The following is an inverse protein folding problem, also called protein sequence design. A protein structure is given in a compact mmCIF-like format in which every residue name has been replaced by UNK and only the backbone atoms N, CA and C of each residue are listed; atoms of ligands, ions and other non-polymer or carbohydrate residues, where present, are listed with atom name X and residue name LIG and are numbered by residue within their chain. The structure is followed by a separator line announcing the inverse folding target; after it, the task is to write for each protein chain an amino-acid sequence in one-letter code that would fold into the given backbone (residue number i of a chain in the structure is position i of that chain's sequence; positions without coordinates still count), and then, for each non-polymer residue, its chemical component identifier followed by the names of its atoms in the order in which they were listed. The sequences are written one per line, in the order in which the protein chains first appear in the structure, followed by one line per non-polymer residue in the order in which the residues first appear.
data_IF_041399442207
#
_entry.id   IF_041399442207
#
_cell.length_a   1.000
_cell.length_b   1.000
_cell.length_c   1.000
_cell.angle_alpha   90.00
_cell.angle_beta   90.00
_cell.angle_gamma   90.00
#
_symmetry.space_group_name_H-M   'P 1'
#
loop_
_entity.id
_entity.type
_entity.pdbx_description
1 polymer ?
#
# COMPACT_ATOMS: atom_id res chain seq x y z
N UNK A 1 -32.12 27.16 -45.42
CA UNK A 1 -31.47 26.42 -46.94
C UNK A 1 -29.82 26.30 -46.20
N UNK A 2 -29.48 25.18 -45.88
CA UNK A 2 -27.99 25.13 -45.39
C UNK A 2 -27.47 24.47 -47.00
N UNK A 3 -27.00 25.21 -47.52
CA UNK A 3 -26.16 24.85 -49.52
C UNK A 3 -25.29 23.31 -48.73
N UNK A 4 -25.50 22.58 -49.59
CA UNK A 4 -24.36 21.46 -49.92
C UNK A 4 -23.28 21.65 -49.71
N UNK A 5 -22.63 21.17 -48.80
CA UNK A 5 -20.85 21.32 -48.37
C UNK A 5 -19.97 20.42 -49.33
N UNK A 6 -19.08 21.56 -50.06
CA UNK A 6 -18.33 21.35 -51.82
C UNK A 6 -17.33 19.75 -51.06
N UNK A 7 -17.28 19.23 -51.79
CA UNK A 7 -16.30 18.15 -51.67
C UNK A 7 -15.14 18.18 -50.88
N UNK A 8 -14.31 19.90 -51.47
CA UNK A 8 -13.49 20.23 -50.63
C UNK A 8 -13.14 20.18 -49.14
N UNK A 9 -14.61 20.51 -48.66
CA UNK A 9 -15.08 20.60 -47.12
C UNK A 9 -15.28 19.73 -46.68
N UNK A 10 -16.01 18.47 -47.71
CA UNK A 10 -15.69 16.93 -46.53
C UNK A 10 -14.37 16.92 -47.12
N UNK A 11 -13.84 16.74 -47.91
CA UNK A 11 -12.38 16.23 -47.74
C UNK A 11 -11.47 16.80 -46.41
N UNK A 12 -11.76 18.30 -46.29
CA UNK A 12 -10.61 18.97 -44.93
C UNK A 12 -11.54 18.18 -43.49
N UNK A 13 -12.72 18.22 -43.84
CA UNK A 13 -13.52 17.59 -42.26
C UNK A 13 -13.19 16.31 -41.99
N UNK A 14 -13.27 15.16 -43.25
CA UNK A 14 -12.81 14.21 -43.10
C UNK A 14 -11.18 13.74 -42.71
N UNK A 15 -10.41 14.63 -43.40
CA UNK A 15 -8.64 14.81 -42.58
C UNK A 15 -8.79 15.57 -41.24
N UNK A 16 -9.45 15.96 -40.40
CA UNK A 16 -9.09 16.93 -39.52
C UNK A 16 -10.02 15.71 -38.29
N UNK A 17 -11.13 15.19 -39.05
CA UNK A 17 -11.38 13.91 -38.03
C UNK A 17 -10.90 12.65 -37.46
N UNK A 18 -9.66 12.35 -39.13
CA UNK A 18 -8.83 11.00 -39.24
C UNK A 18 -7.26 11.66 -38.46
N UNK A 19 -7.29 12.93 -38.28
CA UNK A 19 -5.81 13.42 -37.66
C UNK A 19 -6.40 13.48 -36.51
N UNK A 20 -7.76 13.39 -35.88
CA UNK A 20 -7.91 13.64 -34.68
C UNK A 20 -7.96 12.72 -33.91
N UNK A 21 -8.56 11.65 -34.76
CA UNK A 21 -8.76 9.77 -33.79
C UNK A 21 -7.30 9.28 -33.97
N UNK A 22 -6.50 10.08 -34.97
CA UNK A 22 -5.13 9.21 -35.11
C UNK A 22 -4.66 9.60 -34.20
N UNK A 23 -4.44 11.01 -33.35
CA UNK A 23 -4.03 12.14 -32.27
C UNK A 23 -4.51 11.39 -31.35
N UNK A 24 -5.61 10.92 -31.45
CA UNK A 24 -6.05 10.31 -29.94
C UNK A 24 -5.54 9.13 -29.75
N UNK A 25 -5.60 8.44 -30.68
CA UNK A 25 -5.13 6.91 -30.45
C UNK A 25 -3.22 7.07 -30.10
N UNK A 26 -2.84 7.85 -30.91
CA UNK A 26 -1.26 8.41 -30.35
C UNK A 26 -1.20 8.51 -29.05
N UNK A 27 -1.67 9.21 -28.45
CA UNK A 27 -1.84 9.76 -27.28
C UNK A 27 -2.52 8.31 -26.02
N UNK A 28 -3.32 7.95 -26.25
CA UNK A 28 -3.62 6.76 -25.22
C UNK A 28 -2.24 5.98 -25.27
N UNK A 29 -1.75 5.29 -27.08
CA UNK A 29 -0.42 4.45 -26.96
C UNK A 29 0.33 4.91 -26.10
N UNK A 30 0.94 6.30 -26.27
CA UNK A 30 2.15 6.95 -25.02
C UNK A 30 1.67 6.88 -24.01
N UNK A 31 0.46 7.45 -23.17
CA UNK A 31 0.24 7.03 -21.63
C UNK A 31 0.19 5.40 -21.42
N UNK A 32 -0.25 4.68 -21.96
CA UNK A 32 -0.33 2.75 -21.68
C UNK A 32 1.32 2.63 -21.60
N UNK A 33 2.16 3.19 -22.82
CA UNK A 33 3.65 3.09 -22.46
C UNK A 33 4.43 3.38 -21.55
N UNK A 34 3.79 4.80 -21.29
CA UNK A 34 4.19 5.74 -19.98
C UNK A 34 3.57 5.37 -18.66
N UNK A 35 2.89 4.52 -18.75
CA UNK A 35 1.81 4.32 -17.34
C UNK A 35 2.56 3.40 -16.18
N UNK A 36 4.37 2.94 -16.53
CA UNK A 36 5.13 2.52 -15.58
C UNK A 36 5.70 4.08 -14.83
N UNK A 37 6.07 4.86 -15.87
CA UNK A 37 6.45 6.32 -14.71
C UNK A 37 5.80 7.07 -14.62
N UNK A 38 4.16 7.05 -14.77
CA UNK A 38 3.20 8.01 -14.44
C UNK A 38 3.09 7.49 -12.88
N UNK A 39 2.85 6.43 -11.73
CA UNK A 39 2.74 6.18 -10.37
C UNK A 39 4.30 7.50 -9.57
N UNK A 40 5.66 7.24 -10.14
CA UNK A 40 6.96 7.83 -9.80
C UNK A 40 6.76 9.19 -10.21
N UNK A 41 6.42 9.82 -11.10
CA UNK A 41 6.28 11.24 -11.32
C UNK A 41 5.16 11.87 -10.84
N UNK A 42 3.86 10.99 -10.42
CA UNK A 42 3.26 11.85 -9.88
C UNK A 42 3.36 11.83 -7.81
N UNK A 43 4.38 11.09 -7.67
CA UNK A 43 4.65 11.08 -6.44
C UNK A 43 5.82 12.13 -6.47
N UNK A 44 6.63 12.55 -7.01
CA UNK A 44 7.40 13.24 -7.37
C UNK A 44 6.59 14.84 -7.48
N UNK A 45 5.81 14.73 -7.68
CA UNK A 45 4.84 15.97 -8.49
C UNK A 45 4.19 16.50 -6.92
N UNK A 46 3.59 15.50 -6.51
CA UNK A 46 2.88 15.63 -4.93
C UNK A 46 4.25 16.34 -3.95
N UNK A 47 4.79 15.41 -3.91
CA UNK A 47 6.49 15.95 -2.88
C UNK A 47 6.56 17.15 -3.03
N UNK A 48 6.86 17.75 -4.70
CA UNK A 48 7.09 19.30 -4.68
C UNK A 48 6.20 20.23 -4.36
N UNK A 49 4.93 19.84 -4.89
CA UNK A 49 3.87 20.25 -4.14
C UNK A 49 3.49 20.61 -2.89
N UNK A 50 3.71 19.49 -1.80
CA UNK A 50 4.07 19.57 -0.46
C UNK A 50 4.77 20.46 0.00
N UNK A 51 5.88 20.10 -0.74
CA UNK A 51 7.18 20.92 0.07
C UNK A 51 7.34 22.64 -0.32
N UNK A 52 6.77 23.35 -1.46
CA UNK A 52 6.57 24.73 -1.21
C UNK A 52 6.09 25.09 -0.90
N UNK A 53 5.29 24.91 0.88
CA UNK A 53 4.99 26.23 1.35
C UNK A 53 6.24 26.21 2.35
N UNK A 54 6.86 24.98 2.62
CA UNK A 54 8.11 24.46 3.10
C UNK A 54 9.37 25.35 2.84
N UNK A 55 9.41 25.04 1.24
CA UNK A 55 10.11 25.83 0.39
C UNK A 55 10.19 27.49 1.08
N UNK A 56 9.18 28.19 0.71
CA UNK A 56 8.15 29.18 0.99
C UNK A 56 9.34 30.24 2.29
N UNK A 57 8.68 29.19 3.19
CA UNK A 57 9.42 29.52 4.81
C UNK A 57 10.37 29.73 5.18
N UNK A 58 11.04 28.83 4.24
CA UNK A 58 13.19 28.74 4.14
C UNK A 58 13.54 29.94 3.37
N UNK A 59 12.96 30.49 2.61
CA UNK A 59 12.94 31.71 1.85
C UNK A 59 12.72 33.08 2.52
N UNK A 60 11.95 32.93 2.95
CA UNK A 60 11.96 34.07 4.29
C UNK A 60 12.75 34.15 5.67
N UNK A 61 13.48 33.09 5.85
CA UNK A 61 14.04 32.86 7.15
C UNK A 61 15.48 33.77 5.96
N UNK A 62 16.15 33.53 5.16
CA UNK A 62 16.85 34.09 4.22
C UNK A 62 17.89 33.15 3.88
N UNK A 63 17.35 31.93 3.66
CA UNK A 63 18.08 30.60 2.94
C UNK A 63 17.92 30.60 1.91
N UNK A 64 19.35 30.64 1.18
CA UNK A 64 19.29 31.06 -0.78
C UNK A 64 18.05 29.54 -1.09
N UNK A 65 18.01 30.15 -2.48
CA UNK A 65 17.02 29.54 -3.18
C UNK A 65 17.39 28.15 -3.77
N UNK A 66 18.75 27.89 -4.26
CA UNK A 66 19.45 26.68 -4.55
C UNK A 66 19.33 26.14 -3.44
N UNK A 67 19.70 26.50 -1.79
CA UNK A 67 20.45 25.93 -0.49
C UNK A 67 19.20 25.02 -0.05
N UNK A 68 17.80 25.95 -0.21
CA UNK A 68 16.53 24.98 0.30
C UNK A 68 16.27 24.28 -0.42
N UNK A 69 15.97 24.45 -1.84
CA UNK A 69 15.90 23.00 -2.78
C UNK A 69 16.61 22.36 -2.28
N UNK A 70 18.36 21.94 -2.34
CA UNK A 70 18.84 20.60 -2.02
C UNK A 70 18.99 20.36 -0.97
N UNK A 71 18.27 21.18 0.28
CA UNK A 71 18.05 20.43 1.46
C UNK A 71 16.51 19.50 1.29
N UNK A 72 15.49 20.30 1.02
CA UNK A 72 14.24 19.67 0.81
C UNK A 72 14.63 18.14 -0.12
N UNK A 73 15.33 18.55 -1.08
CA UNK A 73 15.61 16.87 -1.95
C UNK A 73 16.59 16.05 -1.43
N UNK A 74 17.43 16.47 -0.46
CA UNK A 74 18.24 15.62 0.51
C UNK A 74 17.00 15.05 1.55
N UNK A 75 16.02 15.51 1.64
CA UNK A 75 15.35 15.43 3.03
C UNK A 75 14.22 13.98 2.25
N UNK A 76 14.27 14.45 1.12
CA UNK A 76 12.77 13.42 0.23
C UNK A 76 13.20 11.97 -0.06
N UNK A 77 14.70 12.60 -0.55
CA UNK A 77 15.46 10.95 -0.66
C UNK A 77 15.62 10.60 0.35
N UNK A 78 15.67 11.10 1.49
CA UNK A 78 16.25 10.38 2.67
C UNK A 78 14.63 9.71 3.33
N UNK A 79 13.85 10.62 3.45
CA UNK A 79 12.41 9.75 3.31
C UNK A 79 12.03 8.38 2.50
N UNK A 80 12.65 8.23 1.29
CA UNK A 80 12.20 7.75 0.38
C UNK A 80 13.29 6.54 0.11
N UNK A 81 14.75 6.31 1.24
CA UNK A 81 15.45 5.87 1.34
C UNK A 81 15.10 4.74 2.78
N UNK A 82 14.66 5.66 3.73
CA UNK A 82 14.15 5.15 5.02
C UNK A 82 12.78 4.12 4.52
N UNK A 83 12.34 5.02 4.11
CA UNK A 83 10.59 4.26 3.72
C UNK A 83 11.01 2.66 3.12
N UNK A 84 11.90 2.58 1.83
CA UNK A 84 12.06 1.13 1.50
C UNK A 84 13.11 0.41 1.98
N UNK A 85 14.49 0.85 3.24
CA UNK A 85 14.36 -0.41 4.19
C UNK A 85 13.32 -0.78 5.08
N UNK A 86 12.65 0.19 5.56
CA UNK A 86 11.36 -0.12 6.51
C UNK A 86 10.25 -1.15 5.84
N UNK A 87 10.58 -1.37 4.39
CA UNK A 87 9.63 -2.27 3.50
C UNK A 87 10.33 -3.67 3.55
N UNK A 88 11.47 -3.43 3.13
CA UNK A 88 12.60 -4.66 3.64
C UNK A 88 12.93 -5.48 4.33
N UNK A 89 12.33 -4.41 5.63
CA UNK A 89 12.62 -4.86 6.96
C UNK A 89 11.30 -5.87 6.87
N UNK A 90 10.04 -5.95 6.31
CA UNK A 90 8.98 -6.46 6.32
C UNK A 90 8.64 -7.44 5.57
N UNK A 91 9.08 -7.50 4.71
CA UNK A 91 9.13 -8.76 3.52
C UNK A 91 10.60 -9.56 4.19
N UNK A 92 10.08 -10.80 4.30
CA UNK A 92 11.05 -11.94 4.88
C UNK A 92 11.43 -12.36 3.78
N UNK A 93 12.84 -12.46 3.94
CA UNK A 93 13.88 -13.55 3.26
C UNK A 93 13.01 -14.75 2.72
N UNK A 94 13.44 -15.41 1.52
CA UNK A 94 12.68 -17.01 1.42
C UNK A 94 12.51 -17.76 2.26
N UNK A 95 13.44 -17.77 3.25
CA UNK A 95 13.78 -18.30 4.73
C UNK A 95 13.16 -17.74 5.83
N UNK A 96 12.68 -16.74 5.66
CA UNK A 96 11.97 -16.08 7.00
C UNK A 96 10.66 -16.59 6.35
N UNK A 97 10.25 -16.18 5.50
CA UNK A 97 8.59 -16.54 4.67
C UNK A 97 8.21 -18.20 5.03
N UNK A 98 9.27 -19.31 4.91
CA UNK A 98 8.58 -20.30 5.62
C UNK A 98 9.02 -20.76 6.68
N UNK A 99 9.52 -20.12 7.36
CA UNK A 99 9.03 -19.81 8.87
C UNK A 99 8.12 -19.12 9.99
N UNK A 100 7.57 -17.89 8.56
CA UNK A 100 6.16 -17.47 9.20
C UNK A 100 5.33 -17.96 9.01
N UNK A 101 5.43 -19.12 7.62
CA UNK A 101 4.08 -20.03 7.76
C UNK A 101 4.27 -20.75 8.47
N UNK A 102 5.42 -21.42 9.43
CA UNK A 102 5.15 -22.47 10.20
C UNK A 102 4.96 -22.09 11.09
N UNK A 103 5.40 -20.59 11.36
CA UNK A 103 4.96 -20.32 12.69
C UNK A 103 3.46 -19.78 13.10
N UNK A 104 2.73 -18.97 11.74
CA UNK A 104 1.40 -18.54 11.70
C UNK A 104 0.62 -20.36 11.77
N UNK A 105 1.33 -21.08 11.02
CA UNK A 105 0.65 -22.40 11.28
C UNK A 105 0.26 -22.89 12.81
N UNK A 106 1.36 -22.85 13.41
CA UNK A 106 1.32 -23.16 15.00
C UNK A 106 0.71 -22.82 15.70
N UNK A 107 0.72 -21.24 15.38
CA UNK A 107 -0.31 -20.27 15.94
C UNK A 107 -1.68 -20.27 16.12
N UNK A 108 -1.86 -20.49 15.04
CA UNK A 108 -3.85 -20.72 14.37
C UNK A 108 -4.18 -21.81 14.89
N UNK A 109 -3.46 -22.59 15.05
CA UNK A 109 -3.65 -24.46 15.55
C UNK A 109 -4.19 -24.13 17.16
N UNK A 110 -2.75 -23.65 17.47
CA UNK A 110 -3.13 -23.41 19.30
C UNK A 110 -4.30 -22.64 19.88
N UNK A 111 -4.29 -21.33 19.41
CA UNK A 111 -5.34 -20.35 19.14
C UNK A 111 -7.28 -21.35 18.98
N UNK A 112 -7.02 -21.70 17.55
CA UNK A 112 -8.21 -22.50 17.09
C UNK A 112 -8.75 -23.76 18.26
N UNK A 113 -7.60 -24.16 18.82
CA UNK A 113 -7.80 -25.31 19.97
C UNK A 113 -8.21 -25.12 21.15
N UNK A 114 -7.83 -23.99 21.01
CA UNK A 114 -8.09 -23.33 22.69
C UNK A 114 -9.91 -22.36 22.66
N UNK A 115 -9.88 -22.03 21.36
CA UNK A 115 -11.42 -21.85 21.26
C UNK A 115 -12.48 -22.79 21.35
N UNK A 116 -11.97 -24.18 20.73
CA UNK A 116 -12.66 -25.51 20.82
C UNK A 116 -12.88 -25.46 22.29
N UNK A 117 -11.87 -25.86 23.19
CA UNK A 117 -12.01 -26.24 24.13
C UNK A 117 -11.08 -27.75 24.08
N UNK A 118 -10.89 -28.16 22.42
CA UNK A 118 -9.95 -29.37 22.65
C UNK A 118 -8.31 -29.06 23.24
N UNK A 119 -7.98 -29.85 24.74
CA UNK A 119 -6.56 -29.78 25.24
C UNK A 119 -6.84 -31.54 25.72
N UNK A 120 -5.85 -31.68 24.93
CA UNK A 120 -5.54 -33.09 25.47
C UNK A 120 -6.14 -33.61 26.12
N UNK A 121 -7.41 -34.47 25.07
CA UNK A 121 -8.40 -35.81 25.16
C UNK A 121 -9.83 -35.18 25.81
N UNK A 122 -9.80 -34.34 25.93
CA UNK A 122 -11.33 -33.50 26.38
C UNK A 122 -11.80 -33.55 25.39
N UNK A 123 -13.33 -34.06 25.36
CA UNK A 123 -15.05 -33.19 24.96
C UNK A 123 -14.80 -31.84 24.90
N UNK A 124 -14.92 -31.05 23.41
CA UNK A 124 -14.91 -29.65 23.13
C UNK A 124 -16.13 -29.18 23.98
N UNK A 125 -16.10 -27.62 23.91
CA UNK A 125 -16.32 -26.60 24.42
C UNK A 125 -17.78 -26.53 23.64
N UNK A 126 -18.83 -25.72 24.19
CA UNK A 126 -19.95 -25.20 23.40
C UNK A 126 -19.97 -25.08 22.25
N UNK A 127 -18.51 -24.17 21.98
CA UNK A 127 -18.01 -23.45 20.66
C UNK A 127 -18.06 -24.75 19.57
N UNK A 128 -17.14 -25.55 19.72
CA UNK A 128 -16.93 -27.03 19.44
C UNK A 128 -18.00 -27.67 19.11
N UNK A 129 -19.66 -27.98 20.53
CA UNK A 129 -20.53 -28.95 19.55
C UNK A 129 -21.39 -28.03 18.73
N UNK A 130 -21.53 -27.17 18.62
CA UNK A 130 -22.22 -26.04 18.06
C UNK A 130 -21.39 -25.34 16.35
N UNK A 131 -19.90 -25.14 16.36
CA UNK A 131 -19.47 -24.48 15.01
C UNK A 131 -18.51 -25.93 14.63
N UNK A 132 -17.68 -27.00 15.70
CA UNK A 132 -17.25 -27.58 15.10
C UNK A 132 -17.14 -28.54 14.16
N UNK A 133 -18.26 -29.22 13.49
CA UNK A 133 -18.91 -29.64 12.25
C UNK A 133 -18.37 -28.41 10.80
N UNK A 134 -18.22 -27.23 11.24
CA UNK A 134 -18.06 -26.24 9.88
C UNK A 134 -16.83 -25.84 10.27
N UNK A 135 -15.92 -25.16 11.22
CA UNK A 135 -15.10 -24.86 11.87
C UNK A 135 -13.78 -25.82 11.43
N UNK A 136 -14.13 -27.08 11.82
CA UNK A 136 -13.02 -28.41 11.84
C UNK A 136 -12.32 -28.19 10.21
N UNK A 137 -13.40 -28.42 9.16
CA UNK A 137 -12.81 -28.67 7.77
C UNK A 137 -12.37 -27.41 7.53
N UNK A 138 -12.89 -26.16 7.65
CA UNK A 138 -12.47 -25.16 7.34
C UNK A 138 -11.09 -24.51 7.78
N UNK A 139 -10.20 -25.15 8.78
CA UNK A 139 -8.85 -25.03 9.38
C UNK A 139 -7.98 -26.41 8.99
N UNK A 140 -9.04 -27.10 8.37
CA UNK A 140 -7.96 -28.14 7.34
C UNK A 140 -7.88 -27.71 6.43
N UNK A 141 -8.41 -27.00 5.74
CA UNK A 141 -8.04 -26.34 4.21
C UNK A 141 -7.15 -25.27 4.45
N UNK A 142 -7.24 -24.21 5.61
CA UNK A 142 -6.32 -23.17 6.01
C UNK A 142 -5.10 -23.64 6.19
N UNK A 143 -4.75 -25.24 6.91
CA UNK A 143 -3.36 -25.93 7.00
C UNK A 143 -3.25 -26.46 6.16
N UNK A 144 -3.89 -26.76 5.55
CA UNK A 144 -3.47 -27.18 3.73
C UNK A 144 -2.55 -26.32 2.71
N UNK A 145 -3.16 -25.12 2.82
CA UNK A 145 -2.78 -23.76 2.19
C UNK A 145 -1.55 -23.20 2.64
N UNK A 146 -1.27 -23.19 3.69
CA UNK A 146 0.18 -23.14 4.91
C UNK A 146 1.36 -23.94 4.63
N UNK A 147 0.97 -25.08 4.35
CA UNK A 147 1.35 -26.13 4.65
C UNK A 147 3.09 -26.03 3.31
N UNK A 148 4.01 -26.48 3.97
CA UNK A 148 5.05 -26.46 3.10
C UNK A 148 5.08 -27.58 2.16
N UNK A 149 5.66 -27.17 0.85
CA UNK A 149 5.68 -28.24 -0.31
C UNK A 149 7.03 -28.92 0.18
N UNK A 150 7.64 -30.19 -0.64
CA UNK A 150 8.55 -30.85 -0.51
C UNK A 150 9.68 -29.75 -0.61
N UNK A 151 9.99 -29.44 -1.79
CA UNK A 151 11.39 -28.52 -2.08
C UNK A 151 11.27 -27.51 -1.07
N UNK A 152 10.56 -26.74 -0.55
CA UNK A 152 10.15 -25.80 0.56
C UNK A 152 10.79 -26.38 1.86
N UNK A 153 10.02 -27.27 2.45
CA UNK A 153 10.37 -27.99 3.36
C UNK A 153 11.61 -28.36 3.91
N UNK A 154 12.54 -28.51 2.67
CA UNK A 154 14.46 -29.14 2.69
C UNK A 154 14.85 -27.30 2.66
N UNK A 155 14.36 -26.74 1.85
CA UNK A 155 14.90 -25.12 2.31
C UNK A 155 14.83 -24.30 3.76
N UNK A 156 13.59 -24.90 4.43
CA UNK A 156 12.91 -24.49 5.62
C UNK A 156 14.06 -25.20 6.90
N UNK A 157 14.49 -26.46 6.33
CA UNK A 157 15.49 -27.38 7.67
C UNK A 157 16.70 -27.05 6.88
N UNK A 158 16.83 -26.76 5.75
CA UNK A 158 18.55 -26.13 5.21
C UNK A 158 18.53 -24.52 6.14
N UNK A 159 17.96 -23.71 6.09
CA UNK A 159 18.06 -22.18 6.54
C UNK A 159 17.98 -22.35 8.18
N UNK A 160 16.92 -23.63 9.06
CA UNK A 160 17.10 -23.16 9.97
C UNK A 160 18.36 -24.45 11.19
N UNK A 161 19.15 -25.00 10.07
CA UNK A 161 20.72 -25.08 10.26
C UNK A 161 21.83 -24.36 9.92
N UNK A 162 21.72 -23.51 9.22
CA UNK A 162 22.45 -22.78 9.44
C UNK A 162 22.27 -21.28 10.23
N UNK A 163 21.23 -21.33 10.37
CA UNK A 163 20.87 -19.98 11.52
C UNK A 163 20.87 -20.84 13.00
N UNK A 164 20.85 -21.88 13.84
CA UNK A 164 20.83 -21.94 14.86
C UNK A 164 21.93 -23.23 15.29
N UNK A 165 22.52 -23.70 14.42
CA UNK A 165 23.54 -24.58 14.00
C UNK A 165 23.04 -26.15 14.76
N UNK A 166 23.82 -26.84 15.80
CA UNK A 166 23.54 -27.07 17.02
C UNK A 166 22.09 -27.65 17.48
N UNK A 167 21.63 -25.95 17.70
CA UNK A 167 20.82 -26.39 18.62
C UNK A 167 19.41 -26.35 17.73
N UNK A 168 19.02 -26.34 16.67
CA UNK A 168 18.19 -25.87 15.68
C UNK A 168 16.97 -27.44 16.22
N UNK A 169 17.32 -28.12 17.09
CA UNK A 169 16.18 -29.25 17.18
C UNK A 169 15.40 -28.72 18.40
N UNK A 170 15.97 -28.45 19.53
CA UNK A 170 15.50 -27.36 20.54
C UNK A 170 14.16 -26.52 19.99
N UNK A 171 14.26 -25.97 18.74
CA UNK A 171 13.63 -24.73 18.57
C UNK A 171 12.29 -25.31 18.50
N UNK A 172 11.03 -24.49 19.28
CA UNK A 172 10.00 -25.36 19.46
C UNK A 172 9.23 -24.88 17.94
N UNK A 173 9.88 -24.24 17.07
CA UNK A 173 8.61 -24.12 15.73
C UNK A 173 9.58 -25.40 14.92
N UNK A 174 10.59 -25.54 15.05
CA UNK A 174 11.19 -26.67 14.47
C UNK A 174 10.74 -28.24 14.64
N UNK A 175 10.25 -28.28 16.51
CA UNK A 175 9.84 -29.33 16.82
C UNK A 175 8.21 -29.60 16.27
N UNK A 176 7.58 -28.20 16.05
CA UNK A 176 6.20 -28.39 15.66
C UNK A 176 6.02 -28.83 14.07
N UNK A 177 6.60 -28.27 13.13
CA UNK A 177 7.34 -28.77 11.63
C UNK A 177 7.50 -30.14 11.56
N UNK A 178 7.96 -30.77 12.78
CA UNK A 178 8.60 -32.09 12.52
C UNK A 178 7.56 -32.92 12.65
N UNK A 179 6.65 -32.55 14.27
CA UNK A 179 5.24 -33.15 14.46
C UNK A 179 4.59 -33.12 13.33
N UNK A 180 4.19 -32.27 12.70
CA UNK A 180 2.97 -32.14 11.23
C UNK A 180 3.53 -32.99 10.60
N UNK A 181 4.64 -33.07 9.89
CA UNK A 181 5.16 -33.77 8.99
C UNK A 181 5.39 -35.05 9.17
N UNK A 182 5.58 -35.51 10.66
CA UNK A 182 5.06 -37.24 11.01
C UNK A 182 3.99 -37.30 11.14
N UNK A 183 3.30 -36.35 11.64
CA UNK A 183 1.94 -37.15 11.40
C UNK A 183 0.62 -37.01 10.22
N UNK A 184 1.19 -36.33 9.56
CA UNK A 184 0.68 -36.19 7.74
C UNK A 184 0.97 -37.30 7.39
N UNK A 185 2.18 -37.71 7.73
CA UNK A 185 2.71 -39.34 6.82
C UNK A 185 1.70 -40.39 7.48
N UNK A 186 1.09 -40.35 9.04
CA UNK A 186 0.36 -41.59 9.43
C UNK A 186 -1.30 -41.43 8.75
N UNK A 187 -1.91 -39.76 8.37
CA UNK A 187 -2.74 -39.18 7.83
C UNK A 187 -3.14 -39.97 6.11
N UNK A 188 -1.98 -40.04 5.59
CA UNK A 188 -1.51 -39.65 4.24
C UNK A 188 -0.82 -40.26 3.60
N UNK A 189 -1.23 -42.19 3.85
CA UNK A 189 -0.37 -43.06 3.44
C UNK A 189 0.14 -43.03 2.05
N UNK A 190 1.26 -42.98 1.61
CA UNK A 190 2.38 -43.58 0.13
C UNK A 190 2.15 -42.02 -1.24
N UNK A 191 1.16 -41.30 -0.71
CA UNK A 191 0.81 -40.48 -2.14
C UNK A 191 1.86 -39.43 -1.73
N UNK A 192 2.57 -38.79 -0.54
CA UNK A 192 4.00 -37.98 -0.73
C UNK A 192 5.12 -38.44 0.32
N UNK A 193 5.48 -39.68 -0.12
CA UNK A 193 6.70 -40.37 -0.04
C UNK A 193 7.35 -40.26 1.28
N UNK A 194 8.78 -41.13 1.07
CA UNK A 194 9.19 -41.19 2.23
C UNK A 194 9.41 -39.85 3.65
N UNK A 195 9.82 -40.17 5.12
CA UNK A 195 10.14 -39.11 5.80
C UNK A 195 11.07 -38.46 5.84
N UNK A 196 11.11 -37.24 6.35
CA UNK A 196 12.08 -36.34 6.21
C UNK A 196 12.94 -37.39 7.48
N UNK A 197 14.01 -38.35 7.15
CA UNK A 197 15.22 -39.10 7.54
C UNK A 197 15.99 -37.63 8.01
N UNK A 198 16.17 -37.59 9.53
CA UNK A 198 16.62 -36.56 10.04
C UNK A 198 18.19 -36.85 9.72
N UNK A 199 18.51 -37.90 9.76
CA UNK A 199 20.04 -38.68 9.69
C UNK A 199 20.46 -38.29 7.69
N UNK A 200 19.34 -38.45 6.83
CA UNK A 200 19.36 -37.97 5.83
C UNK A 200 19.78 -37.04 5.63
N UNK A 201 18.41 -35.90 6.57
CA UNK A 201 18.91 -33.98 6.31
C UNK A 201 20.30 -34.09 6.92
N UNK A 202 20.96 -34.76 8.01
CA UNK A 202 21.94 -34.58 8.28
C UNK A 202 23.18 -35.14 7.42
N UNK A 203 23.11 -36.06 6.47
CA UNK A 203 23.94 -36.30 5.15
C UNK A 203 23.29 -35.81 4.43
N UNK A 204 22.72 -34.33 3.74
CA UNK A 204 22.80 -33.73 2.50
C UNK A 204 23.83 -32.76 2.24
N UNK A 205 24.67 -33.56 2.54
CA UNK A 205 26.52 -33.29 1.59
C UNK A 205 25.97 -33.70 -0.11
N UNK A 206 25.95 -32.42 -1.01
CA UNK A 206 26.45 -32.56 -1.87
C UNK A 206 25.32 -33.29 -3.01
N UNK A 207 23.96 -32.04 -3.28
CA UNK A 207 23.96 -32.05 -4.72
C UNK A 207 23.95 -30.56 -5.08
N UNK A 208 24.82 -30.34 -5.88
CA UNK A 208 24.69 -28.90 -6.83
C UNK A 208 24.08 -28.79 -7.80
N UNK A 209 22.54 -29.68 -7.79
CA UNK A 209 22.52 -29.84 -9.38
C UNK A 209 20.71 -30.18 -9.53
N UNK A 210 19.97 -30.06 -7.84
CA UNK A 210 18.89 -29.82 -7.87
C UNK A 210 18.38 -28.10 -8.02
N UNK A 211 19.02 -27.68 -8.17
CA UNK A 211 18.43 -26.18 -8.75
C UNK A 211 18.14 -26.19 -10.19
N UNK A 212 17.50 -26.51 -11.02
CA UNK A 212 16.64 -25.61 -11.86
C UNK A 212 15.86 -24.58 -11.01
N UNK A 213 16.47 -23.66 -10.52
CA UNK A 213 16.09 -22.51 -10.11
C UNK A 213 15.56 -22.13 -11.49
N UNK A 214 14.44 -21.53 -11.83
CA UNK A 214 13.88 -20.93 -12.89
C UNK A 214 14.93 -19.44 -12.67
N UNK A 215 15.28 -19.32 -13.49
CA UNK A 215 16.46 -18.28 -13.89
C UNK A 215 16.35 -17.51 -12.81
N UNK A 216 16.76 -17.10 -12.05
CA UNK A 216 16.48 -15.94 -10.77
C UNK A 216 17.05 -14.77 -11.74
N UNK A 217 15.86 -14.02 -12.03
CA UNK A 217 15.87 -12.58 -12.42
C UNK A 217 16.93 -12.22 -11.10
N UNK A 218 17.80 -11.96 -10.91
CA UNK A 218 18.37 -11.75 -9.68
C UNK A 218 17.72 -10.72 -8.97
N UNK A 219 17.49 -10.77 -7.61
CA UNK A 219 16.93 -9.97 -7.08
C UNK A 219 18.08 -8.38 -7.49
N UNK A 220 18.98 -8.57 -7.64
CA UNK A 220 19.70 -7.69 -8.40
C UNK A 220 18.55 -7.12 -10.06
N UNK A 221 18.58 -8.03 -10.40
CA UNK A 221 17.71 -7.21 -11.77
C UNK A 221 16.43 -6.86 -11.49
N UNK A 222 15.64 -7.51 -10.85
CA UNK A 222 14.27 -6.84 -9.59
C UNK A 222 14.56 -5.59 -9.23
N UNK A 223 15.68 -5.49 -8.10
CA UNK A 223 15.36 -4.46 -7.53
C UNK A 223 16.48 -3.15 -8.96
N UNK A 224 17.17 -3.62 -9.53
CA UNK A 224 17.66 -2.18 -10.61
C UNK A 224 16.77 -2.14 -11.51
N UNK A 225 15.75 -2.81 -11.81
CA UNK A 225 14.50 -2.32 -12.43
C UNK A 225 13.38 -1.45 -11.52
N UNK A 226 13.28 -1.45 -10.28
CA UNK A 226 12.48 -1.00 -9.58
C UNK A 226 13.44 0.37 -9.35
N UNK A 227 14.67 0.12 -8.63
CA UNK A 227 15.18 1.57 -8.67
C UNK A 227 15.30 2.49 -10.08
N UNK A 228 15.18 2.38 -11.15
CA UNK A 228 15.25 2.45 -12.50
C UNK A 228 13.83 3.03 -12.60
N UNK A 229 12.30 2.32 -12.48
CA UNK A 229 11.14 3.09 -12.67
C UNK A 229 11.25 4.34 -11.16
N UNK A 230 11.36 3.86 -10.67
CA UNK A 230 11.36 4.99 -9.20
C UNK A 230 11.94 6.09 -9.13
N UNK A 231 13.45 6.20 -10.07
CA UNK A 231 14.47 7.33 -10.23
C UNK A 231 13.61 8.28 -10.63
N UNK A 232 12.19 8.25 -11.58
CA UNK A 232 11.36 9.14 -12.17
C UNK A 232 10.99 10.67 -11.23
N UNK A 233 10.50 9.95 -9.77
CA UNK A 233 9.90 10.44 -8.71
C UNK A 233 11.26 11.74 -8.19
N UNK A 234 12.62 11.81 -7.63
CA UNK A 234 13.27 12.44 -7.11
C UNK A 234 12.99 13.38 -8.28
N UNK A 235 13.58 13.01 -9.70
CA UNK A 235 14.14 13.77 -10.90
C UNK A 235 12.40 14.93 -10.94
N UNK A 236 11.39 14.14 -11.25
CA UNK A 236 10.23 14.97 -10.94
C UNK A 236 9.89 15.93 -10.04
N UNK A 237 10.30 15.49 -8.70
CA UNK A 237 10.22 16.30 -7.53
C UNK A 237 11.00 17.49 -7.78
N UNK A 238 12.10 17.24 -8.05
CA UNK A 238 13.61 18.53 -7.83
C UNK A 238 13.30 19.40 -9.40
N UNK A 239 13.05 19.15 -10.68
CA UNK A 239 12.45 19.78 -11.68
C UNK A 239 11.05 20.71 -10.93
N UNK A 240 10.03 19.94 -10.59
CA UNK A 240 9.10 20.83 -10.36
C UNK A 240 9.36 21.75 -9.06
N UNK A 241 10.02 21.91 -8.47
CA UNK A 241 10.98 22.73 -7.33
C UNK A 241 11.85 23.57 -7.53
N UNK A 242 12.20 23.30 -8.72
CA UNK A 242 13.35 24.42 -9.38
C UNK A 242 12.41 25.27 -10.29
N UNK A 243 11.24 24.76 -10.51
CA UNK A 243 10.28 25.72 -11.36
C UNK A 243 9.73 26.97 -10.69
N UNK A 244 9.90 27.94 -10.82
CA UNK A 244 9.40 29.34 -10.28
C UNK A 244 8.00 30.10 -10.85
N UNK A 245 7.13 29.14 -11.37
CA UNK A 245 6.17 29.53 -12.07
C UNK A 245 6.57 29.23 -13.69
N UNK A 246 7.24 29.27 -14.31
CA UNK A 246 7.80 29.01 -15.61
C UNK A 246 6.48 28.16 -16.51
N UNK A 247 6.39 27.01 -15.82
CA UNK A 247 5.52 25.95 -16.25
C UNK A 247 3.74 26.49 -16.17
N UNK A 248 3.29 27.34 -15.20
CA UNK A 248 1.98 27.74 -15.20
C UNK A 248 2.03 29.04 -16.63
N UNK A 249 3.36 29.78 -16.38
CA UNK A 249 3.17 30.72 -17.32
C UNK A 249 3.45 30.82 -18.90
N UNK A 250 3.63 29.23 -19.20
CA UNK A 250 3.85 29.19 -20.49
C UNK A 250 3.03 28.55 -21.15
N UNK A 251 1.81 27.79 -19.97
CA UNK A 251 0.34 27.39 -20.58
C UNK A 251 -0.27 28.60 -20.49
N UNK A 252 -0.45 29.54 -20.03
CA UNK A 252 -0.99 30.71 -19.76
C UNK A 252 -0.86 31.10 -21.31
N UNK A 253 0.79 31.19 -22.10
CA UNK A 253 0.45 31.80 -23.06
C UNK A 253 0.12 31.45 -24.01
N UNK A 254 -0.56 29.70 -24.15
CA UNK A 254 -1.04 29.38 -25.17
C UNK A 254 -2.89 29.41 -25.35
N UNK A 255 -3.62 29.99 -24.22
CA UNK A 255 -4.83 30.33 -24.02
C UNK A 255 -4.86 31.79 -25.20
N UNK A 256 -5.69 31.73 -26.04
CA UNK A 256 -6.45 33.13 -26.12
C UNK A 256 -6.60 34.10 -25.73
N UNK A 257 -6.56 35.14 -26.07
CA UNK A 257 -6.60 36.10 -25.28
C UNK A 257 -8.36 36.48 -24.53
N UNK A 258 -9.13 35.97 -25.13
CA UNK A 258 -10.89 35.76 -25.09
C UNK A 258 -11.05 34.99 -23.68
N UNK A 259 -9.97 34.46 -23.14
CA UNK A 259 -10.20 33.04 -22.60
C UNK A 259 -9.19 33.12 -21.45
N UNK A 260 -8.78 34.45 -21.37
CA UNK A 260 -7.63 34.34 -20.52
C UNK A 260 -7.47 34.23 -18.76
N UNK A 261 -8.61 34.99 -18.58
CA UNK A 261 -8.77 35.34 -17.23
C UNK A 261 -9.55 34.14 -16.68
N UNK A 262 -11.01 33.42 -17.53
CA UNK A 262 -11.65 32.04 -17.48
C UNK A 262 -10.22 30.75 -17.29
N UNK A 263 -9.26 31.00 -18.22
CA UNK A 263 -8.24 29.55 -17.53
C UNK A 263 -7.27 30.28 -16.29
N UNK A 264 -7.04 31.56 -16.08
CA UNK A 264 -6.68 31.72 -14.94
C UNK A 264 -6.97 31.55 -13.25
N UNK A 265 -8.65 31.64 -13.64
CA UNK A 265 -9.44 31.47 -12.66
C UNK A 265 -9.65 29.77 -12.44
N UNK A 266 -9.82 29.21 -13.38
CA UNK A 266 -9.64 27.92 -13.48
C UNK A 266 -8.35 27.31 -13.19
N UNK A 267 -7.34 27.65 -13.18
CA UNK A 267 -5.96 27.19 -12.84
C UNK A 267 -5.40 27.40 -11.11
N UNK A 268 -6.41 28.88 -10.80
CA UNK A 268 -6.27 29.17 -9.45
C UNK A 268 -7.10 28.43 -8.36
N UNK A 269 -8.01 28.57 -9.03
CA UNK A 269 -9.15 27.65 -7.98
C UNK A 269 -9.17 25.89 -7.59
N UNK A 270 -8.03 25.41 -9.27
CA UNK A 270 -7.66 24.23 -9.54
C UNK A 270 -6.15 24.04 -8.04
N UNK A 271 -6.03 24.81 -8.27
CA UNK A 271 -4.11 24.85 -7.32
C UNK A 271 -4.82 24.77 -5.95
N UNK A 272 -5.98 25.82 -5.56
CA UNK A 272 -6.29 26.11 -4.05
C UNK A 272 -6.99 24.72 -3.77
N UNK A 273 -7.76 23.82 -4.73
CA UNK A 273 -8.57 22.71 -4.16
C UNK A 273 -7.49 21.74 -4.09
N UNK A 274 -6.47 21.57 -5.07
CA UNK A 274 -5.22 20.26 -4.80
C UNK A 274 -4.69 20.86 -3.56
N UNK A 275 -4.16 21.92 -3.16
CA UNK A 275 -3.17 22.20 -1.59
C UNK A 275 -4.35 22.20 -0.56
N UNK A 276 -5.13 22.65 -0.82
CA UNK A 276 -6.02 22.09 0.19
C UNK A 276 -6.56 20.40 0.67
N UNK A 277 -6.58 19.64 -0.18
CA UNK A 277 -6.80 18.28 -0.47
C UNK A 277 -5.92 17.80 0.22
N UNK A 278 -4.28 17.91 -0.52
CA UNK A 278 -3.29 17.69 -0.40
C UNK A 278 -2.93 17.63 1.31
N UNK A 279 -2.65 18.52 2.03
CA UNK A 279 -2.26 19.28 2.89
C UNK A 279 -3.62 18.61 3.78
N UNK A 280 -4.56 18.37 3.85
CA UNK A 280 -5.92 17.74 4.69
C UNK A 280 -5.53 16.44 4.84
N UNK A 281 -5.18 15.79 3.55
CA UNK A 281 -4.82 13.96 3.44
C UNK A 281 -3.79 13.95 4.04
N UNK A 282 -2.68 15.11 4.07
CA UNK A 282 -1.02 14.44 4.80
C UNK A 282 -1.54 14.75 6.41
N UNK A 283 -2.16 15.57 6.62
CA UNK A 283 -2.54 15.66 8.68
C UNK A 283 -3.22 14.82 8.73
N UNK A 284 -4.64 14.27 8.11
CA UNK A 284 -5.12 13.24 8.27
C UNK A 284 -4.38 11.81 8.51
N UNK A 285 -3.53 11.31 7.62
CA UNK A 285 -2.54 10.75 7.33
C UNK A 285 -1.92 10.03 8.79
N UNK A 286 -1.22 11.51 9.22
CA UNK A 286 -0.44 11.52 10.22
C UNK A 286 -1.47 11.31 12.01
N UNK A 287 -2.69 11.96 11.54
CA UNK A 287 -3.08 11.61 13.40
C UNK A 287 -3.70 10.46 13.40
N UNK A 288 -4.24 9.74 11.89
CA UNK A 288 -4.46 8.31 11.77
C UNK A 288 -3.52 7.35 12.38
N UNK A 289 -1.99 7.84 11.84
CA UNK A 289 -1.44 6.72 11.71
C UNK A 289 -0.41 7.01 13.22
N UNK A 290 -0.45 8.21 14.38
CA UNK A 290 -0.51 8.44 15.41
C UNK A 290 -1.17 7.42 16.32
N UNK A 291 -2.30 7.98 16.10
CA UNK A 291 -3.46 7.20 17.12
C UNK A 291 -3.67 5.34 16.65
N UNK A 292 -2.97 5.06 15.62
CA UNK A 292 -2.71 3.63 15.57
C UNK A 292 -1.52 3.09 15.88
N UNK A 293 -0.69 4.20 15.70
CA UNK A 293 0.41 3.81 16.85
C UNK A 293 0.67 3.98 18.44
N UNK A 294 -0.30 5.00 18.82
CA UNK A 294 -0.75 4.80 20.06
C UNK A 294 -1.27 4.06 20.94
N UNK A 295 -2.32 3.44 20.36
CA UNK A 295 -3.72 2.47 20.46
C UNK A 295 -2.59 1.27 21.16
N UNK A 296 -1.99 0.46 19.82
CA UNK A 296 -1.70 -0.63 19.54
C UNK A 296 -0.07 -0.65 20.82
N UNK A 297 0.68 0.47 20.92
CA UNK A 297 1.59 0.52 22.27
C UNK A 297 0.62 0.53 23.47
N UNK A 298 -0.61 0.89 23.54
CA UNK A 298 -1.09 0.90 24.83
C UNK A 298 -1.48 -1.01 24.93
N UNK A 299 -1.39 -1.14 23.83
CA UNK A 299 -1.91 -2.79 23.54
C UNK A 299 -0.79 -3.84 24.41
N UNK A 300 0.46 -3.38 24.27
CA UNK A 300 1.54 -4.06 24.82
C UNK A 300 2.02 -4.57 23.33
N UNK A 301 2.12 -3.64 22.20
CA UNK A 301 3.22 -3.86 21.02
C UNK A 301 4.47 -3.59 21.27
N UNK A 302 5.32 -4.05 20.67
CA UNK A 302 6.83 -3.58 20.89
C UNK A 302 6.99 -2.05 20.45
N UNK A 303 7.09 -1.15 20.48
CA UNK A 303 7.37 0.50 19.72
C UNK A 303 8.06 0.42 18.47
N UNK A 304 8.97 -0.59 18.02
CA UNK A 304 9.42 -0.38 16.89
C UNK A 304 8.02 -0.80 15.80
N UNK A 305 7.28 -2.22 16.16
CA UNK A 305 6.28 -2.79 15.47
C UNK A 305 4.65 -1.83 15.57
N UNK A 306 4.61 -0.74 16.71
CA UNK A 306 3.41 -0.04 16.97
C UNK A 306 3.62 1.03 15.92
N UNK A 307 5.35 1.61 15.83
CA UNK A 307 5.41 2.70 15.18
C UNK A 307 5.02 2.06 13.65
N UNK A 308 5.81 1.10 13.46
CA UNK A 308 5.73 0.96 12.06
C UNK A 308 3.90 0.23 11.29
N UNK A 309 3.38 -0.44 12.20
CA UNK A 309 1.83 -0.48 11.91
C UNK A 309 1.29 0.90 11.59
N UNK A 310 1.60 1.73 12.51
CA UNK A 310 1.03 3.36 12.45
C UNK A 310 0.87 3.98 11.34
N UNK A 311 2.29 3.64 11.07
CA UNK A 311 2.61 4.39 9.49
C UNK A 311 2.46 4.11 8.23
N UNK A 312 2.28 2.31 8.37
CA UNK A 312 1.83 2.04 7.12
C UNK A 312 0.36 2.57 7.25
N UNK A 313 -0.42 1.88 8.32
CA UNK A 313 -2.18 2.44 8.44
C UNK A 313 -2.01 3.83 8.07
N UNK A 314 -1.61 5.11 8.48
CA UNK A 314 -1.59 6.35 8.38
C UNK A 314 -0.96 6.52 6.70
N UNK A 315 0.17 5.94 6.09
CA UNK A 315 0.11 6.02 4.55
C UNK A 315 -0.87 5.93 3.71
N UNK A 316 -1.64 5.12 4.51
CA UNK A 316 -2.18 4.17 3.73
C UNK A 316 -3.75 4.65 3.99
N UNK A 317 -3.82 5.19 4.94
CA UNK A 317 -5.35 6.26 4.92
C UNK A 317 -5.06 7.62 3.84
N UNK A 318 -4.13 8.02 3.09
CA UNK A 318 -4.34 8.64 2.07
C UNK A 318 -5.54 8.18 1.12
N UNK A 319 -5.09 6.75 1.34
CA UNK A 319 -6.58 6.01 -0.02
C UNK A 319 -7.91 5.93 1.24
N UNK A 320 -8.93 6.47 0.85
CA UNK A 320 -10.18 5.58 1.94
C UNK A 320 -10.54 4.40 1.90
N UNK A 321 -10.57 4.23 3.04
CA UNK A 321 -10.73 2.93 3.93
C UNK A 321 -9.92 1.74 4.30
N UNK A 322 -8.73 2.25 3.28
CA UNK A 322 -7.37 1.44 2.75
C UNK A 322 -6.35 1.12 4.28
N UNK A 323 -6.55 2.57 5.25
CA UNK A 323 -5.70 2.76 5.41
C UNK A 323 -5.95 2.05 7.32
N UNK A 324 -7.36 1.89 7.60
CA UNK A 324 -7.67 1.09 8.60
C UNK A 324 -7.91 -0.28 8.18
N UNK A 325 -7.67 -1.04 7.02
CA UNK A 325 -7.72 -2.19 6.53
C UNK A 325 -6.50 -2.93 6.81
N UNK A 326 -5.67 -2.19 6.32
CA UNK A 326 -3.99 -2.37 6.48
C UNK A 326 -3.46 -2.62 7.58
N UNK A 327 -4.23 -1.50 8.77
CA UNK A 327 -3.74 -1.79 10.33
C UNK A 327 -4.47 -2.95 11.07
N UNK A 328 -6.05 -2.91 10.54
CA UNK A 328 -6.25 -4.40 10.94
C UNK A 328 -5.59 -5.81 10.85
N UNK A 329 -5.36 -5.85 9.40
CA UNK A 329 -4.08 -6.56 8.86
C UNK A 329 -3.29 -7.03 9.10
N UNK A 330 -2.08 -6.06 9.31
CA UNK A 330 -0.92 -6.30 9.69
C UNK A 330 -0.87 -6.20 11.63
N UNK A 331 -1.95 -5.42 12.05
CA UNK A 331 -2.05 -5.25 13.58
C UNK A 331 -2.24 -6.78 14.14
N UNK A 332 -3.55 -7.39 13.62
CA UNK A 332 -3.65 -8.82 13.85
C UNK A 332 -3.02 -9.83 13.30
N UNK A 333 -2.43 -9.99 12.74
CA UNK A 333 -0.89 -10.67 11.66
C UNK A 333 0.32 -10.49 13.07
N UNK A 334 0.25 -9.28 13.75
CA UNK A 334 1.43 -9.14 14.36
C UNK A 334 0.93 -9.99 15.90
N UNK A 335 -0.47 -9.95 16.17
CA UNK A 335 -0.84 -10.29 17.55
C UNK A 335 -0.65 -12.17 17.56
N UNK A 336 -0.84 -12.14 16.23
CA UNK A 336 -0.82 -13.93 16.01
C UNK A 336 0.59 -14.32 16.28
N UNK A 337 1.45 -13.70 16.07
CA UNK A 337 3.18 -13.98 16.02
C UNK A 337 3.88 -13.54 17.16
N UNK A 338 3.61 -12.69 17.87
CA UNK A 338 4.68 -12.37 19.03
C UNK A 338 4.28 -12.67 20.08
N UNK A 339 5.38 -12.91 20.59
CA UNK A 339 5.47 -13.93 22.02
C UNK A 339 5.51 -12.74 23.02
N UNK A 340 6.38 -11.89 23.08
CA UNK A 340 7.04 -11.07 23.82
C UNK A 340 5.65 -9.70 23.96
N UNK A 341 4.62 -9.49 25.03
CA UNK A 341 3.98 -9.09 24.55
C UNK A 341 4.04 -7.99 26.37
N UNK A 342 4.00 -6.50 26.65
CA UNK A 342 4.57 -5.87 27.58
C UNK A 342 3.14 -4.96 27.36
N UNK A 343 1.87 -5.42 28.26
CA UNK A 343 0.68 -4.22 28.03
C UNK A 343 0.58 -3.53 29.10
N UNK A 344 0.60 -2.62 28.44
CA UNK A 344 0.69 -1.31 29.26
C UNK A 344 -0.92 -1.14 30.20
N UNK A 345 -2.04 -1.31 30.46
CA UNK A 345 -3.17 -1.95 30.87
C UNK A 345 -2.85 -3.43 31.31
N UNK A 346 -3.16 -3.91 32.28
CA UNK A 346 -3.11 -4.91 33.74
C UNK A 346 -4.40 -6.21 33.23
N UNK A 347 -5.36 -5.84 32.47
CA UNK A 347 -6.09 -6.11 31.59
C UNK A 347 -6.32 -7.04 30.50
N UNK A 348 -5.15 -7.06 29.83
CA UNK A 348 -4.83 -7.31 28.65
C UNK A 348 -4.60 -8.62 28.53
N UNK A 349 -5.41 -9.29 28.19
CA UNK A 349 -4.71 -11.03 28.16
C UNK A 349 -4.08 -11.17 26.74
N UNK A 350 -2.64 -12.19 26.52
CA UNK A 350 -2.43 -12.37 25.33
C UNK A 350 -3.36 -13.49 24.44
N UNK A 351 -4.55 -13.86 25.18
CA UNK A 351 -5.83 -14.37 24.65
C UNK A 351 -6.91 -13.25 23.73
N UNK A 352 -6.85 -12.42 24.53
CA UNK A 352 -7.53 -10.95 23.88
C UNK A 352 -6.81 -10.21 23.40
N UNK A 353 -5.89 -10.46 22.71
CA UNK A 353 -5.09 -9.24 22.24
C UNK A 353 -5.55 -9.05 20.53
N UNK A 354 -6.13 -10.19 20.09
CA UNK A 354 -6.87 -9.79 18.85
C UNK A 354 -7.91 -8.83 18.53
N UNK A 355 -8.67 -8.90 19.77
CA UNK A 355 -9.74 -8.55 20.36
C UNK A 355 -9.68 -7.10 20.59
N UNK A 356 -8.42 -6.81 21.11
CA UNK A 356 -8.21 -5.34 21.53
C UNK A 356 -7.41 -4.44 20.65
N UNK A 357 -6.88 -5.48 19.78
CA UNK A 357 -6.27 -4.35 17.81
C UNK A 357 -7.61 -4.31 17.37
N UNK A 358 -8.43 -5.09 17.78
CA UNK A 358 -9.98 -4.37 16.71
C UNK A 358 -10.68 -3.86 17.69
N UNK A 359 -10.54 -3.62 18.64
CA UNK A 359 -10.66 -2.13 19.54
C UNK A 359 -9.92 -1.15 19.04
N UNK A 360 -8.77 -1.40 18.97
CA UNK A 360 -8.09 -0.60 18.45
C UNK A 360 -8.30 0.25 17.24
N UNK A 361 -8.42 -0.43 15.87
CA UNK A 361 -8.80 -0.23 14.75
C UNK A 361 -10.10 0.55 14.70
N UNK A 362 -11.16 0.24 15.24
CA UNK A 362 -12.53 0.75 15.85
C UNK A 362 -12.15 2.28 16.70
N UNK A 363 -11.75 2.52 17.35
CA UNK A 363 -11.42 4.12 18.44
C UNK A 363 -10.33 4.75 17.09
N UNK A 364 -9.79 4.15 16.17
CA UNK A 364 -8.75 4.62 14.90
C UNK A 364 -9.76 5.38 14.18
N UNK A 365 -11.00 4.44 13.53
CA UNK A 365 -11.89 4.75 12.83
C UNK A 365 -12.97 5.86 13.25
N UNK A 366 -12.84 5.69 14.62
CA UNK A 366 -14.55 6.56 15.36
C UNK A 366 -13.18 7.90 15.20
N UNK A 367 -12.32 8.52 15.99
CA UNK A 367 -11.86 9.42 15.69
C UNK A 367 -11.44 9.58 14.17
N UNK A 368 -11.25 8.63 13.44
CA UNK A 368 -10.99 9.69 12.13
C UNK A 368 -12.39 10.12 11.58
N UNK A 369 -13.67 9.33 11.34
CA UNK A 369 -15.06 9.63 11.21
C UNK A 369 -14.97 11.14 12.05
N UNK A 370 -15.12 11.06 13.14
CA UNK A 370 -15.92 12.08 14.18
C UNK A 370 -15.06 13.46 14.09
N UNK A 371 -13.74 13.16 13.87
CA UNK A 371 -12.74 14.35 14.73
C UNK A 371 -12.39 14.69 13.59
N UNK A 372 -10.90 13.68 12.54
CA UNK A 372 -10.45 13.99 11.85
C UNK A 372 -10.49 14.75 10.43
N UNK A 373 -11.88 14.38 10.31
CA UNK A 373 -12.42 14.20 8.35
C UNK A 373 -13.16 15.69 8.79
N UNK A 374 -13.64 15.84 10.23
CA UNK A 374 -14.29 17.40 10.17
C UNK A 374 -13.40 18.93 10.16
N UNK A 375 -11.83 18.33 10.91
CA UNK A 375 -10.73 18.91 10.87
C UNK A 375 -10.11 18.92 9.65
N UNK A 376 -10.20 18.20 9.11
CA UNK A 376 -9.48 18.16 7.68
C UNK A 376 -10.07 19.25 6.45
N UNK A 377 -11.50 18.47 6.30
CA UNK A 377 -12.44 18.10 4.98
C UNK A 377 -13.42 19.30 5.04
N UNK A 378 -13.35 19.92 6.68
CA UNK A 378 -14.85 20.52 6.94
C UNK A 378 -15.36 21.84 6.24
N UNK A 379 -14.56 21.92 4.52
CA UNK A 379 -15.27 23.32 3.75
C UNK A 379 -14.46 23.04 2.41
N UNK A 380 -13.96 22.38 2.80
CA UNK A 380 -12.60 22.44 1.26
C UNK A 380 -13.51 21.79 0.22
N UNK A 381 -13.68 20.40 -0.20
CA UNK A 381 -14.18 19.63 -0.48
C UNK A 381 -15.82 18.80 -1.07
N UNK A 382 -17.04 19.28 -1.00
CA UNK A 382 -18.05 18.51 -0.79
C UNK A 382 -18.44 17.85 -1.74
N UNK A 383 -17.45 15.89 -1.93
CA UNK A 383 -17.70 15.43 -2.65
C UNK A 383 -19.18 14.26 -2.02
N UNK A 384 -20.08 13.90 -2.31
CA UNK A 384 -20.85 12.90 -2.00
C UNK A 384 -19.93 11.23 -1.60
N UNK A 385 -19.89 10.82 -1.14
CA UNK A 385 -19.31 9.72 -0.44
C UNK A 385 -19.20 8.31 -1.39
N UNK A 386 -20.53 8.49 -2.03
CA UNK A 386 -20.78 7.87 -3.30
C UNK A 386 -19.91 7.57 -4.96
N UNK A 387 -19.77 9.42 -4.94
CA UNK A 387 -18.54 9.32 -5.87
C UNK A 387 -17.22 9.36 -5.58
N UNK A 388 -16.95 9.42 -4.37
CA UNK A 388 -15.72 8.63 -3.93
C UNK A 388 -15.76 7.09 -4.07
N UNK A 389 -16.63 6.86 -4.04
CA UNK A 389 -16.40 4.95 -3.46
C UNK A 389 -16.28 4.94 -5.06
N UNK A 390 -17.20 5.22 -6.12
CA UNK A 390 -17.04 4.64 -7.29
C UNK A 390 -16.01 5.31 -7.71
N UNK A 391 -15.14 6.45 -7.63
CA UNK A 391 -14.71 7.02 -8.23
C UNK A 391 -12.37 6.15 -8.01
N UNK A 392 -12.81 5.79 -6.54
CA UNK A 392 -11.71 4.95 -6.34
C UNK A 392 -11.78 3.57 -6.87
N UNK A 393 -12.88 3.24 -7.06
CA UNK A 393 -13.24 1.68 -7.42
C UNK A 393 -12.71 1.78 -9.02
N UNK A 394 -13.44 3.41 -9.75
CA UNK A 394 -13.30 2.93 -11.16
C UNK A 394 -11.28 3.70 -11.57
N UNK A 395 -10.70 3.83 -10.76
CA UNK A 395 -9.31 4.20 -10.53
C UNK A 395 -8.57 3.02 -10.14
N UNK A 396 -9.24 2.04 -9.58
CA UNK A 396 -8.39 0.90 -9.43
C UNK A 396 -8.23 -0.46 -10.63
N UNK A 397 -9.71 -0.08 -11.40
CA UNK A 397 -9.38 -0.90 -12.30
C UNK A 397 -8.90 -0.04 -13.81
N UNK A 398 -8.47 0.92 -13.67
CA UNK A 398 -8.41 2.13 -14.44
C UNK A 398 -6.58 1.96 -14.94
N UNK A 399 -5.78 2.11 -13.56
CA UNK A 399 -4.42 2.07 -12.96
C UNK A 399 -4.04 1.44 -11.91
N UNK A 400 -4.83 0.73 -11.38
CA UNK A 400 -4.62 -0.13 -10.48
C UNK A 400 -4.22 0.76 -8.91
N UNK A 401 -3.25 0.63 -7.87
CA UNK A 401 -2.82 1.17 -6.71
C UNK A 401 -3.10 2.87 -7.34
N UNK A 402 -2.25 3.42 -7.95
CA UNK A 402 -2.24 4.50 -8.48
C UNK A 402 -3.35 5.67 -8.80
N UNK A 403 -4.64 4.31 -9.40
CA UNK A 403 -5.60 5.02 -9.53
C UNK A 403 -6.47 5.51 -8.45
N UNK A 404 -6.38 4.42 -7.75
CA UNK A 404 -6.72 4.40 -6.37
C UNK A 404 -6.79 5.72 -5.26
N UNK A 405 -5.11 6.07 -5.55
CA UNK A 405 -4.50 6.99 -4.44
C UNK A 405 -5.09 8.53 -5.07
N UNK A 406 -4.92 8.45 -7.10
CA UNK A 406 -5.28 9.49 -7.41
C UNK A 406 -6.88 10.42 -7.78
N UNK A 407 -7.71 9.09 -7.54
CA UNK A 407 -9.26 9.26 -7.69
C UNK A 407 -9.78 9.86 -7.13
N UNK A 408 -9.56 10.34 -5.67
CA UNK A 408 -10.20 11.98 -5.16
C UNK A 408 -9.83 13.30 -5.74
N UNK A 409 -8.13 13.39 -5.84
CA UNK A 409 -7.61 14.52 -6.31
C UNK A 409 -8.28 15.07 -8.02
N UNK A 410 -8.28 13.78 -8.97
CA UNK A 410 -8.99 13.77 -9.90
C UNK A 410 -10.06 14.32 -10.04
N UNK A 411 -10.96 13.59 -9.06
CA UNK A 411 -12.48 14.27 -8.94
C UNK A 411 -12.55 15.72 -8.54
N UNK A 412 -11.92 16.16 -7.32
CA UNK A 412 -11.87 17.40 -7.29
C UNK A 412 -11.51 18.50 -8.24
N UNK A 413 -10.08 17.89 -8.92
CA UNK A 413 -9.93 18.73 -10.31
C UNK A 413 -10.82 18.71 -11.12
N UNK A 414 -11.51 17.93 -11.68
CA UNK A 414 -13.23 17.88 -12.74
C UNK A 414 -13.86 18.71 -11.83
N UNK A 415 -14.80 18.49 -10.80
CA UNK A 415 -15.69 18.96 -10.16
C UNK A 415 -15.05 20.45 -10.35
N UNK A 416 -14.14 21.18 -9.95
CA UNK A 416 -13.48 22.68 -9.81
C UNK A 416 -13.71 23.01 -11.52
N UNK A 417 -12.71 22.26 -12.38
CA UNK A 417 -12.66 22.79 -13.73
C UNK A 417 -14.25 23.10 -13.91
N UNK A 418 -15.02 22.00 -14.26
CA UNK A 418 -16.15 21.79 -14.53
C UNK A 418 -17.35 22.88 -13.92
N UNK A 419 -17.03 23.10 -12.36
CA UNK A 419 -18.19 23.94 -11.66
C UNK A 419 -17.35 25.35 -12.38
N UNK A 420 -16.34 26.14 -12.41
CA UNK A 420 -15.51 27.37 -12.67
C UNK A 420 -15.91 27.45 -14.43
N UNK A 421 -15.70 26.58 -15.01
CA UNK A 421 -15.89 26.83 -16.60
C UNK A 421 -17.91 27.22 -16.65
N UNK A 422 -18.25 26.36 -16.30
CA UNK A 422 -19.98 26.76 -15.76
C UNK A 422 -20.35 28.14 -15.81
N UNK A 423 -19.95 28.72 -14.39
CA UNK A 423 -19.92 29.51 -14.13
C UNK A 423 -19.16 30.99 -14.71
N UNK A 424 -17.84 31.07 -15.34
CA UNK A 424 -17.84 31.58 -16.06
C UNK A 424 -17.92 31.95 -17.26
N UNK A 425 -18.80 30.91 -18.21
CA UNK A 425 -19.25 30.85 -19.59
C UNK A 425 -20.77 31.56 -19.32
N UNK A 426 -21.19 31.54 -18.19
CA UNK A 426 -22.53 32.00 -18.11
C UNK A 426 -22.63 33.42 -18.10
N UNK A 427 -21.37 34.00 -16.82
CA UNK A 427 -20.78 35.27 -16.40
C UNK A 427 -20.22 36.45 -17.92
N UNK A 428 -19.93 35.45 -18.59
CA UNK A 428 -19.56 35.77 -19.92
C UNK A 428 -20.63 36.01 -21.23
N UNK A 429 -21.63 35.24 -20.75
CA UNK A 429 -22.77 35.24 -21.81
C UNK A 429 -22.53 35.16 -23.08
N UNK A 430 -21.61 33.47 -22.81
CA UNK A 430 -21.45 32.65 -24.05
C UNK A 430 -21.99 31.52 -23.95
N UNK A 431 -23.11 31.37 -22.89
CA UNK A 431 -24.23 30.33 -22.87
C UNK A 431 -25.01 31.12 -22.21
#
# INVERSE_FOLDING_TARGET
MVSPLTDREKRRMWVLSVSGVLFLLTTLALVWALRALILPSIVGALGAYLCKPLLNRMKHRGVSNSLAIVILFAAFFLIIMLLSKQIQSIIPDNAGKLELRVRIQYRLNQKFSQILGIEDGGKGNMVYNMLGRDLLPMMDKVNSAIMLERDERKQFIRSYRLRFDDSFLEQKYFQYFLANVNADKERMGSRYGQPVDLDAASNLEGDPSGANAKPATSTLTKIGNLISIWLAAPFVFLFLLLDEGEIKKNLVYLVPNRYFEMVLTVLDNVDDAIGKYLRGTMLECSLVGFTFFVCLWVVGFELKWALLIGLVAGISNAIPFVGPAIGLVVGMSYALVVENYEPLLPFIDPNSMILWVTISVLIAQGLDNAVFQPIVLGSAVSLHPLVVIIGVMGGSILLGLPGMLFAIPTIVVVKVVVGTLFSEMKSYRII
#
